data_IF_668975444815
#
_entry.id   IF_668975444815
#
_cell.length_a   1.000
_cell.length_b   1.000
_cell.length_c   1.000
_cell.angle_alpha   90.00
_cell.angle_beta   90.00
_cell.angle_gamma   90.00
#
_symmetry.space_group_name_H-M   'P 1'
#
loop_
_entity.id
_entity.type
_entity.pdbx_description
1 polymer ?
#
# COMPACT_ATOMS: atom_id res chain seq x y z
N UNK A 1 -12.92 16.63 33.97
CA UNK A 1 -12.34 16.78 32.29
C UNK A 1 -11.08 16.55 31.79
N UNK A 2 -10.78 15.21 32.10
CA UNK A 2 -9.66 15.04 32.34
C UNK A 2 -8.91 14.46 30.35
N UNK A 3 -8.37 15.06 29.56
CA UNK A 3 -8.08 14.68 28.39
C UNK A 3 -6.82 14.26 28.74
N UNK A 4 -6.82 13.22 29.05
CA UNK A 4 -5.46 11.98 28.55
C UNK A 4 -5.26 11.93 27.62
N UNK A 5 -3.72 12.34 27.15
CA UNK A 5 -2.82 12.52 25.78
C UNK A 5 -2.84 11.26 25.87
N UNK A 6 -3.69 10.43 24.40
CA UNK A 6 -2.96 9.54 23.75
C UNK A 6 -1.06 10.03 23.47
N UNK A 7 -0.44 9.64 24.54
CA UNK A 7 1.05 10.21 24.02
C UNK A 7 1.17 8.76 22.86
N UNK A 8 1.47 9.03 22.09
CA UNK A 8 1.51 8.27 20.51
C UNK A 8 2.58 7.17 20.73
N UNK A 9 2.19 6.46 20.85
CA UNK A 9 3.78 5.45 20.85
C UNK A 9 4.97 5.64 19.64
N UNK A 10 6.59 5.68 20.03
CA UNK A 10 7.16 5.88 19.62
C UNK A 10 7.37 5.23 18.25
N UNK A 11 6.95 6.15 16.97
CA UNK A 11 7.05 5.73 15.97
C UNK A 11 8.32 4.29 15.28
N UNK A 12 8.09 3.35 15.11
CA UNK A 12 9.00 2.31 14.92
C UNK A 12 10.05 3.09 13.83
N UNK A 13 11.49 2.90 14.20
CA UNK A 13 12.02 3.65 12.90
C UNK A 13 12.41 2.68 11.64
N UNK A 14 11.83 3.57 10.48
CA UNK A 14 11.83 3.20 9.27
C UNK A 14 13.42 3.04 8.69
N UNK A 15 13.60 1.76 8.08
CA UNK A 15 14.88 1.76 7.41
C UNK A 15 14.40 1.31 6.06
N UNK A 16 15.59 1.83 5.31
CA UNK A 16 15.35 1.11 4.12
C UNK A 16 15.44 -0.21 3.74
N UNK A 17 15.16 -1.30 2.70
CA UNK A 17 15.60 -2.57 2.41
C UNK A 17 16.66 -3.03 2.53
N UNK A 18 17.64 -2.12 2.25
CA UNK A 18 19.29 -2.82 2.88
C UNK A 18 19.20 -2.83 4.71
N UNK A 19 18.38 -2.13 5.60
CA UNK A 19 18.31 -2.17 7.03
C UNK A 19 18.95 -0.72 7.37
N UNK A 20 19.10 0.01 6.26
CA UNK A 20 19.69 1.59 6.92
C UNK A 20 18.66 2.27 7.50
N UNK A 21 18.96 3.30 8.74
CA UNK A 21 18.10 4.29 8.85
C UNK A 21 17.84 5.47 7.73
N UNK A 22 16.60 5.77 7.59
CA UNK A 22 16.22 6.64 6.34
C UNK A 22 16.81 7.93 7.13
N UNK A 23 17.32 8.86 6.68
CA UNK A 23 17.64 10.37 6.98
C UNK A 23 16.49 11.12 7.04
N UNK A 24 16.55 12.08 7.64
CA UNK A 24 15.57 12.87 8.05
C UNK A 24 14.68 13.65 6.92
N UNK A 25 15.23 13.50 5.37
CA UNK A 25 14.73 14.15 4.48
C UNK A 25 14.18 12.87 3.65
N UNK A 26 14.57 11.76 3.95
CA UNK A 26 13.86 10.58 3.21
C UNK A 26 13.02 10.40 3.93
N UNK A 27 12.78 10.27 5.12
CA UNK A 27 11.64 10.61 6.33
C UNK A 27 10.20 11.17 6.24
N UNK A 28 10.48 12.86 5.72
CA UNK A 28 9.73 13.68 5.26
C UNK A 28 9.23 12.93 4.23
N UNK A 29 9.90 12.29 2.77
CA UNK A 29 9.22 11.95 2.00
C UNK A 29 8.33 11.02 1.88
N UNK A 30 8.79 10.04 2.73
CA UNK A 30 7.58 8.77 3.12
C UNK A 30 6.32 9.15 3.58
N UNK A 31 6.46 10.40 5.16
CA UNK A 31 5.47 10.96 4.99
C UNK A 31 4.37 11.28 4.37
N UNK A 32 5.17 12.61 3.47
CA UNK A 32 4.31 13.48 2.72
C UNK A 32 3.32 12.42 1.47
N UNK A 33 4.39 11.34 1.16
CA UNK A 33 3.64 10.34 0.03
C UNK A 33 2.69 9.26 0.82
N UNK A 34 2.98 8.88 1.93
CA UNK A 34 1.91 8.23 2.71
C UNK A 34 0.81 9.40 3.15
N UNK A 35 0.99 10.85 3.19
CA UNK A 35 -0.08 11.92 3.64
C UNK A 35 -1.30 11.46 2.22
N UNK A 36 -0.46 11.44 1.14
CA UNK A 36 -0.94 11.82 -0.53
C UNK A 36 -1.74 10.81 -0.68
N UNK A 37 -0.98 9.59 -0.52
CA UNK A 37 -1.87 8.33 -0.75
C UNK A 37 -3.32 8.15 0.00
N UNK A 38 -2.90 8.50 1.19
CA UNK A 38 -4.17 8.27 1.97
C UNK A 38 -5.13 9.63 1.19
N UNK A 39 -5.09 10.62 1.55
CA UNK A 39 -5.70 11.77 0.64
C UNK A 39 -6.40 11.17 -0.34
N UNK A 40 -5.76 10.36 -1.17
CA UNK A 40 -6.48 10.15 -2.34
C UNK A 40 -7.65 9.15 -2.52
N UNK A 41 -7.13 8.54 -1.43
CA UNK A 41 -7.86 6.99 -1.18
C UNK A 41 -8.69 7.55 -0.30
N UNK A 42 -8.90 8.07 0.50
CA UNK A 42 -10.22 8.38 1.58
C UNK A 42 -11.14 9.31 1.04
N UNK A 43 -11.14 10.10 -0.24
CA UNK A 43 -12.27 10.81 -1.00
C UNK A 43 -12.68 11.98 -0.35
N UNK A 44 -12.22 12.27 0.68
CA UNK A 44 -12.69 13.68 1.42
C UNK A 44 -12.61 14.76 0.79
N UNK A 45 -11.23 15.51 0.76
CA UNK A 45 -10.85 16.60 -0.08
C UNK A 45 -10.66 16.50 -1.59
N UNK A 46 -10.71 15.05 -2.14
CA UNK A 46 -10.42 14.99 -3.32
C UNK A 46 -11.48 13.67 -4.02
N UNK A 47 -11.59 13.45 -5.34
CA UNK A 47 -12.39 12.40 -5.83
C UNK A 47 -11.39 10.93 -5.32
N UNK A 48 -12.31 10.31 -4.77
CA UNK A 48 -11.61 8.89 -4.05
C UNK A 48 -11.05 8.27 -5.34
N UNK A 49 -10.17 7.65 -5.28
CA UNK A 49 -9.14 6.91 -6.00
C UNK A 49 -9.34 5.53 -5.40
N UNK A 50 -9.52 4.31 -6.29
CA UNK A 50 -9.08 2.81 -5.53
C UNK A 50 -7.35 2.43 -4.77
N UNK A 51 -7.23 2.03 -3.93
CA UNK A 51 -5.53 1.73 -3.47
C UNK A 51 -4.89 1.88 -4.01
N UNK A 52 -5.14 0.66 -4.92
CA UNK A 52 -3.83 0.77 -5.98
C UNK A 52 -3.45 2.10 -6.90
N UNK A 53 -4.83 2.51 -7.62
CA UNK A 53 -4.87 3.83 -7.88
C UNK A 53 -4.13 5.36 -7.62
N UNK A 54 -4.45 5.10 -6.02
CA UNK A 54 -3.93 6.36 -5.19
C UNK A 54 -2.16 5.98 -4.95
N UNK A 55 -2.11 4.48 -4.92
CA UNK A 55 -0.34 4.11 -4.75
C UNK A 55 0.26 5.08 -5.88
N UNK A 56 -0.24 4.51 -7.36
CA UNK A 56 0.70 4.70 -8.12
C UNK A 56 0.49 6.38 -8.53
N UNK A 57 -0.80 7.31 -8.50
CA UNK A 57 -0.58 8.39 -8.42
C UNK A 57 0.02 9.27 -7.26
N UNK A 58 0.15 8.41 -6.01
CA UNK A 58 1.42 9.08 -5.15
C UNK A 58 2.64 9.30 -6.07
N UNK A 59 3.25 8.21 -6.73
CA UNK A 59 4.53 8.15 -6.97
C UNK A 59 4.34 8.98 -8.95
N UNK A 60 3.66 9.21 -9.16
CA UNK A 60 3.51 9.66 -10.79
C UNK A 60 3.46 8.98 -11.21
N UNK A 61 3.06 7.74 -11.51
CA UNK A 61 2.84 6.67 -12.28
C UNK A 61 1.61 6.49 -13.28
N UNK A 62 1.34 5.99 -14.36
CA UNK A 62 0.15 5.95 -15.38
C UNK A 62 -0.82 4.74 -14.55
N UNK A 63 -1.72 5.16 -14.30
CA UNK A 63 -3.04 4.63 -13.44
C UNK A 63 -3.69 3.74 -13.96
N UNK A 64 -3.95 3.25 -15.47
CA UNK A 64 -4.87 2.41 -16.35
C UNK A 64 -4.68 0.78 -15.64
N UNK A 65 -3.07 0.79 -15.69
CA UNK A 65 -2.81 -0.78 -15.15
C UNK A 65 -3.50 -1.18 -14.04
N UNK A 66 -3.69 -0.35 -13.26
CA UNK A 66 -3.67 -0.19 -11.45
C UNK A 66 -5.38 -0.64 -11.11
N UNK A 67 -6.26 -0.06 -12.57
CA UNK A 67 -7.87 -0.31 -12.16
C UNK A 67 -7.67 -2.47 -12.65
N UNK A 68 -7.07 -3.20 -12.79
CA UNK A 68 -7.16 -4.51 -12.88
C UNK A 68 -6.84 -4.89 -11.79
N UNK A 69 -6.44 -4.16 -10.67
CA UNK A 69 -6.37 -4.93 -8.96
C UNK A 69 -7.36 -4.47 -8.64
N UNK A 70 -7.89 -3.56 -8.97
CA UNK A 70 -9.34 -3.10 -7.63
C UNK A 70 -10.29 -4.43 -7.54
N UNK A 71 -10.27 -4.32 -6.29
CA UNK A 71 -10.74 -5.66 -5.57
C UNK A 71 -10.08 -6.72 -5.31
N UNK A 72 -8.86 -6.91 -5.44
CA UNK A 72 -8.53 -8.27 -5.47
C UNK A 72 -9.17 -8.82 -7.20
N UNK A 73 -8.50 -8.31 -7.70
CA UNK A 73 -8.46 -8.42 -9.56
C UNK A 73 -10.10 -8.73 -9.97
N UNK A 74 -10.57 -7.51 -9.89
CA UNK A 74 -12.01 -7.22 -9.68
C UNK A 74 -12.80 -8.34 -9.35
N UNK A 75 -12.60 -9.58 -9.03
CA UNK A 75 -13.74 -10.65 -8.71
C UNK A 75 -13.77 -10.93 -7.09
N UNK A 76 -12.65 -9.70 -6.61
CA UNK A 76 -12.59 -10.47 -4.99
C UNK A 76 -11.70 -11.82 -4.56
N UNK A 77 -11.53 -12.43 -5.37
CA UNK A 77 -10.81 -13.53 -5.54
C UNK A 77 -9.16 -13.96 -5.97
N UNK A 78 -8.63 -12.42 -5.85
CA UNK A 78 -7.30 -12.09 -6.04
C UNK A 78 -6.67 -12.03 -4.50
N UNK A 79 -5.65 -11.70 -4.36
CA UNK A 79 -4.47 -10.78 -3.61
C UNK A 79 -5.14 -9.68 -3.40
N UNK A 80 -4.88 -9.16 -2.19
CA UNK A 80 -5.43 -7.45 -1.82
C UNK A 80 -4.90 -6.53 -3.37
N UNK A 81 -5.73 -5.73 -3.69
CA UNK A 81 -5.41 -5.29 -4.60
C UNK A 81 -4.21 -3.82 -4.26
N UNK A 82 -4.20 -3.37 -3.24
CA UNK A 82 -3.00 -2.77 -2.55
C UNK A 82 -1.70 -3.31 -2.41
N UNK A 83 -2.19 -4.54 -2.10
CA UNK A 83 -0.22 -5.42 -1.73
C UNK A 83 -0.12 -5.78 -3.35
N UNK A 84 -0.48 -6.01 -4.21
CA UNK A 84 -0.24 -6.22 -5.52
C UNK A 84 0.23 -4.98 -6.37
N UNK A 85 -0.55 -3.83 -6.03
CA UNK A 85 -0.39 -2.31 -6.47
C UNK A 85 0.97 -1.88 -5.86
N UNK A 86 1.47 -1.82 -4.14
CA UNK A 86 2.74 -1.58 -3.76
C UNK A 86 3.67 -2.71 -4.63
N UNK A 87 3.86 -3.64 -5.07
CA UNK A 87 4.75 -4.71 -5.89
C UNK A 87 4.77 -4.21 -6.88
N UNK A 88 3.82 -3.89 -8.09
CA UNK A 88 3.92 -3.30 -9.55
C UNK A 88 4.41 -1.98 -9.44
N UNK A 89 4.01 -1.34 -8.49
CA UNK A 89 5.28 0.23 -8.72
C UNK A 89 6.66 0.38 -8.48
N UNK A 90 6.92 -1.00 -7.22
CA UNK A 90 8.29 -1.15 -7.48
C UNK A 90 8.58 -1.74 -8.16
N UNK A 91 8.24 -2.59 -9.48
CA UNK A 91 8.18 -3.42 -10.74
C UNK A 91 8.95 -2.18 -11.48
N UNK A 92 8.16 -0.90 -11.79
CA UNK A 92 7.78 0.28 -12.45
C UNK A 92 9.09 0.95 -12.44
N UNK A 93 9.66 1.01 -10.54
CA UNK A 93 10.57 2.34 -10.37
C UNK A 93 12.06 1.30 -10.70
N UNK A 94 12.03 0.52 -10.19
CA UNK A 94 13.43 -0.51 -9.95
C UNK A 94 13.38 -1.23 -10.98
N UNK A 95 12.13 -2.44 -11.99
CA UNK A 95 12.44 -3.13 -12.35
C UNK A 95 13.52 -2.70 -13.94
N UNK A 96 14.19 -4.10 -14.67
CA UNK A 96 14.83 -3.11 -15.84
C UNK A 96 14.17 -3.23 -16.87
N UNK A 97 14.15 -1.65 -17.82
CA UNK A 97 13.41 -1.39 -18.80
C UNK A 97 13.56 -2.04 -19.87
N UNK A 98 15.05 -3.01 -20.30
CA UNK A 98 14.70 -4.10 -21.10
C UNK A 98 13.93 -5.49 -20.83
N UNK A 99 12.66 -5.28 -22.02
CA UNK A 99 12.30 -6.77 -21.44
C UNK A 99 12.63 -8.17 -21.71
N UNK A 100 13.68 -8.52 -21.66
CA UNK A 100 14.37 -9.35 -22.03
C UNK A 100 15.84 -9.80 -20.77
N UNK A 101 15.73 -8.45 -20.06
CA UNK A 101 16.29 -8.41 -18.45
C UNK A 101 16.03 -9.17 -17.14
N UNK A 102 16.81 -9.68 -16.61
CA UNK A 102 16.57 -10.25 -15.31
C UNK A 102 16.08 -8.85 -14.54
N UNK A 103 15.76 -9.77 -13.38
CA UNK A 103 15.23 -8.97 -12.31
C UNK A 103 16.35 -8.69 -11.75
N UNK A 104 16.63 -6.88 -11.44
CA UNK A 104 17.44 -6.68 -11.19
C UNK A 104 17.53 -6.53 -9.37
N UNK A 105 18.82 -6.59 -8.94
CA UNK A 105 19.07 -6.35 -7.66
C UNK A 105 18.40 -5.39 -6.34
N UNK A 106 18.22 -4.46 -6.78
CA UNK A 106 17.43 -3.48 -6.26
C UNK A 106 15.61 -4.04 -6.41
N UNK A 107 15.16 -4.18 -7.33
CA UNK A 107 13.74 -4.99 -7.51
C UNK A 107 13.60 -6.08 -6.44
N UNK A 108 14.89 -7.09 -6.46
CA UNK A 108 14.65 -8.48 -6.00
C UNK A 108 14.78 -7.81 -3.97
N UNK A 109 15.68 -7.19 -3.83
CA UNK A 109 15.67 -6.83 -2.55
C UNK A 109 14.36 -6.21 -2.14
N UNK A 110 14.01 -4.91 -2.59
CA UNK A 110 12.90 -3.85 -2.44
C UNK A 110 11.45 -4.87 -1.82
N UNK A 111 11.23 -6.15 -2.92
CA UNK A 111 10.14 -7.05 -2.97
C UNK A 111 10.12 -7.44 -1.83
N UNK A 112 11.50 -8.06 -1.58
CA UNK A 112 11.23 -9.48 -0.30
C UNK A 112 11.41 -8.47 0.76
N UNK A 113 12.26 -7.33 0.95
CA UNK A 113 11.28 -6.30 2.19
C UNK A 113 10.01 -6.13 2.25
N UNK A 114 9.59 -5.79 1.19
CA UNK A 114 8.16 -5.08 1.15
C UNK A 114 7.06 -6.22 1.60
N UNK A 115 7.17 -7.72 1.13
CA UNK A 115 6.45 -8.55 1.18
C UNK A 115 6.56 -9.09 2.79
N UNK A 116 7.80 -9.07 3.41
CA UNK A 116 8.20 -9.65 5.05
C UNK A 116 7.08 -7.99 5.97
N UNK A 117 7.62 -6.86 5.18
CA UNK A 117 7.16 -5.60 6.04
C UNK A 117 5.12 -5.71 6.03
N UNK A 118 4.90 -6.08 5.04
CA UNK A 118 3.41 -6.33 4.79
C UNK A 118 2.79 -7.77 5.37
N UNK A 119 3.89 -8.67 5.72
CA UNK A 119 3.35 -9.95 6.31
C UNK A 119 3.27 -9.44 7.89
N UNK A 120 4.24 -8.79 8.06
CA UNK A 120 4.59 -8.03 9.41
C UNK A 120 3.67 -7.19 10.44
N UNK A 121 2.95 -6.32 9.45
CA UNK A 121 2.51 -5.11 10.04
C UNK A 121 1.06 -5.01 9.65
N UNK A 122 0.40 -5.93 8.26
CA UNK A 122 -0.57 -5.66 8.19
C UNK A 122 -2.11 -6.43 9.04
N UNK A 123 -2.72 -5.56 9.50
CA UNK A 123 -4.02 -5.81 10.33
C UNK A 123 -4.79 -6.83 9.32
N UNK A 124 -5.08 -8.31 9.34
CA UNK A 124 -6.03 -8.96 8.45
C UNK A 124 -7.41 -9.38 9.74
N UNK A 125 -7.27 -8.61 10.29
CA UNK A 125 -8.65 -8.88 11.28
C UNK A 125 -8.93 -10.71 11.54
N UNK A 126 -7.77 -11.75 11.28
CA UNK A 126 -8.51 -12.88 11.83
C UNK A 126 -8.54 -13.11 10.39
N UNK A 127 -7.98 -13.02 9.17
CA UNK A 127 -8.31 -13.77 7.64
C UNK A 127 -7.23 -14.69 7.60
N UNK A 128 -7.49 -15.61 6.95
CA UNK A 128 -6.26 -16.85 6.64
C UNK A 128 -5.32 -16.29 5.86
N UNK A 129 -5.65 -15.37 4.99
CA UNK A 129 -4.66 -15.37 3.84
C UNK A 129 -5.05 -13.52 3.61
N UNK A 130 -4.65 -13.22 2.45
CA UNK A 130 -4.64 -11.59 1.77
C UNK A 130 -5.66 -11.50 0.77
N UNK A 131 -5.92 -13.17 0.65
CA UNK A 131 -7.28 -12.42 -0.54
C UNK A 131 -8.39 -11.57 -0.50
N UNK A 132 -8.45 -10.67 -1.30
CA UNK A 132 -9.67 -9.55 -1.16
C UNK A 132 -10.86 -10.03 -0.29
N UNK A 133 -11.48 -10.85 -0.83
CA UNK A 133 -13.13 -11.47 -0.06
C UNK A 133 -12.77 -11.84 1.31
N UNK A 134 -11.64 -12.83 1.54
CA UNK A 134 -11.56 -12.87 2.90
C UNK A 134 -11.22 -11.82 3.82
N UNK A 135 -10.23 -10.83 3.42
CA UNK A 135 -9.63 -9.94 4.69
C UNK A 135 -11.14 -8.81 4.20
N UNK A 136 -12.20 -8.83 3.28
CA UNK A 136 -12.93 -7.99 3.49
C UNK A 136 -14.60 -8.74 4.52
N UNK A 137 -14.27 -9.90 4.22
CA UNK A 137 -15.34 -10.86 5.46
C UNK A 137 -14.74 -10.50 7.20
N UNK A 138 -13.44 -10.66 7.00
CA UNK A 138 -12.95 -10.87 8.51
C UNK A 138 -12.76 -9.36 8.97
N UNK A 139 -12.92 -8.41 8.17
CA UNK A 139 -12.48 -7.12 8.96
C UNK A 139 -13.98 -5.80 8.45
N UNK A 140 -14.99 -6.82 8.10
CA UNK A 140 -16.15 -6.87 8.09
C UNK A 140 -17.13 -5.55 8.32
N UNK A 141 -16.25 -4.61 8.98
CA UNK A 141 -16.84 -2.99 8.92
C UNK A 141 -16.01 -2.18 8.62
N UNK A 142 -16.20 -2.36 6.88
CA UNK A 142 -16.00 -1.60 6.04
C UNK A 142 -17.93 -1.17 5.95
N UNK A 143 -18.43 -0.95 6.74
CA UNK A 143 -19.52 -0.75 6.17
C UNK A 143 -20.11 0.61 6.95
N UNK A 144 -20.76 1.20 5.59
CA UNK A 144 -21.13 3.00 5.75
C UNK A 144 -21.31 3.48 4.05
N UNK A 145 -21.05 4.52 3.92
CA UNK A 145 -21.20 4.99 2.97
C UNK A 145 -20.38 4.96 1.55
N UNK A 146 -19.32 4.67 2.31
CA UNK A 146 -17.85 5.01 2.20
C UNK A 146 -17.20 3.57 1.36
N UNK A 147 -18.14 2.58 1.17
CA UNK A 147 -17.96 1.28 0.97
C UNK A 147 -17.87 1.30 -0.38
N UNK A 148 -19.47 1.18 -0.78
CA UNK A 148 -19.33 1.14 -2.31
C UNK A 148 -18.72 1.70 -3.43
N UNK A 149 -17.60 1.20 -3.96
CA UNK A 149 -16.75 1.58 -4.75
C UNK A 149 -15.26 1.53 -4.01
N UNK A 150 -14.81 1.14 -3.39
CA UNK A 150 -13.85 1.33 -2.39
C UNK A 150 -12.56 0.47 -2.81
N UNK A 151 -12.75 -1.27 -3.41
CA UNK A 151 -11.51 -1.46 -3.83
C UNK A 151 -11.87 -1.98 -5.72
#
# INVERSE_FOLDING_TARGET
MDESRREGSPATPVNDAAGRPLTAGEQGYVAAARTRAFVLYEGVQVRHRSCGIALAETFGLPTPAYQALRRGGITGAGTCGALRAGEQVLGELLGDPDPTGAVTPALRAAITWYQDAAAAQLDRGGAPDTICNNLVRALGEFSGPRRVGFC
#
